data_IF_215840427779
#
_entry.id   IF_215840427779
#
_cell.length_a   1.000
_cell.length_b   1.000
_cell.length_c   1.000
_cell.angle_alpha   90.00
_cell.angle_beta   90.00
_cell.angle_gamma   90.00
#
_symmetry.space_group_name_H-M   'P 1'
#
loop_
_entity.id
_entity.type
_entity.pdbx_description
1 polymer ?
#
# COMPACT_ATOMS: atom_id res chain seq x y z
N UNK A 1 17.86 15.61 -10.85
CA UNK A 1 17.37 15.31 -10.05
C UNK A 1 15.58 14.88 -9.62
N UNK A 2 15.70 13.49 -9.09
CA UNK A 2 14.24 13.07 -8.95
C UNK A 2 13.07 14.09 -8.15
N UNK A 3 12.54 14.12 -9.02
CA UNK A 3 11.12 14.84 -8.53
C UNK A 3 10.26 14.13 -7.27
N UNK A 4 10.50 14.52 -5.96
CA UNK A 4 10.20 13.82 -4.43
C UNK A 4 8.40 13.16 -4.87
N UNK A 5 8.12 12.29 -4.39
CA UNK A 5 6.86 11.83 -4.48
C UNK A 5 5.65 12.27 -3.66
N UNK A 6 4.73 12.28 -4.08
CA UNK A 6 3.58 12.13 -3.32
C UNK A 6 3.15 11.39 -2.94
N UNK A 7 2.55 10.64 -1.51
CA UNK A 7 1.90 9.51 -1.13
C UNK A 7 0.40 9.81 -1.33
N UNK A 8 -0.41 8.92 -1.55
CA UNK A 8 -1.94 8.11 -0.78
C UNK A 8 -1.58 6.85 -0.43
N UNK A 9 -2.41 7.31 1.00
CA UNK A 9 -2.31 5.76 1.54
C UNK A 9 -3.83 5.44 2.21
N UNK A 10 -4.12 3.60 2.41
CA UNK A 10 -5.34 3.72 2.99
C UNK A 10 -5.40 4.01 4.69
N UNK A 11 -4.41 4.15 5.45
CA UNK A 11 -4.25 4.07 6.53
C UNK A 11 -2.75 4.81 7.00
N UNK A 12 -2.55 5.00 8.34
CA UNK A 12 -1.57 5.89 9.23
C UNK A 12 -0.52 4.35 8.94
N UNK A 13 -0.28 3.06 9.22
CA UNK A 13 0.59 2.15 8.93
C UNK A 13 1.28 1.54 8.04
N UNK A 14 -0.25 2.41 6.77
CA UNK A 14 0.43 2.08 4.94
C UNK A 14 1.10 3.12 4.95
N UNK A 15 1.11 4.27 5.69
CA UNK A 15 2.09 5.25 5.32
C UNK A 15 3.42 5.31 6.00
N UNK A 16 3.40 4.48 7.12
CA UNK A 16 4.72 4.36 7.75
C UNK A 16 5.45 3.65 6.97
N UNK A 17 4.83 2.49 6.21
CA UNK A 17 5.41 1.36 5.28
C UNK A 17 5.74 1.92 3.88
N UNK A 18 4.93 2.76 3.35
CA UNK A 18 4.93 3.61 2.23
C UNK A 18 6.34 4.78 2.46
N UNK A 19 6.43 5.06 3.17
CA UNK A 19 7.55 6.05 3.84
C UNK A 19 9.10 5.12 3.63
N UNK A 20 8.87 4.23 4.33
CA UNK A 20 10.10 3.21 4.86
C UNK A 20 10.15 2.85 3.57
N UNK A 21 9.92 2.33 2.96
CA UNK A 21 9.80 1.71 1.51
C UNK A 21 10.78 3.26 1.00
N UNK A 22 10.28 4.34 0.41
CA UNK A 22 10.78 5.35 -0.21
C UNK A 22 11.97 5.73 0.47
N UNK A 23 12.25 5.88 1.88
CA UNK A 23 13.66 5.75 2.40
C UNK A 23 14.85 4.87 1.93
N UNK A 24 14.41 3.99 2.09
CA UNK A 24 15.24 2.80 1.20
C UNK A 24 15.63 2.75 0.42
N UNK A 25 15.09 3.09 -0.76
CA UNK A 25 15.33 3.65 -2.19
C UNK A 25 15.79 4.51 -2.25
N UNK A 26 15.84 5.63 -1.38
CA UNK A 26 16.45 7.11 -1.77
C UNK A 26 15.62 8.38 -2.34
N UNK A 27 14.66 7.29 -2.40
CA UNK A 27 13.20 8.85 -3.14
C UNK A 27 13.16 9.37 -1.98
N UNK A 28 12.74 11.03 -1.89
CA UNK A 28 12.38 11.76 -1.32
C UNK A 28 10.52 11.85 -1.12
N UNK A 29 9.94 12.07 -0.07
CA UNK A 29 8.88 12.37 0.02
C UNK A 29 8.46 13.52 0.26
N UNK A 30 7.51 14.39 -0.64
CA UNK A 30 7.01 15.84 -0.82
C UNK A 30 5.51 15.52 0.47
N UNK A 31 4.59 15.15 0.20
CA UNK A 31 3.26 15.24 0.74
C UNK A 31 2.85 13.97 0.97
N UNK A 32 2.27 13.06 1.79
CA UNK A 32 1.37 12.32 1.73
C UNK A 32 0.12 12.33 2.53
N UNK A 33 -0.89 11.82 2.42
CA UNK A 33 -2.46 11.91 2.67
C UNK A 33 -2.93 10.20 2.72
N UNK A 34 -2.88 10.25 4.08
CA UNK A 34 -3.45 8.93 4.74
C UNK A 34 -4.78 8.84 4.58
N UNK A 35 -5.19 7.79 4.11
CA UNK A 35 -6.91 7.84 4.53
C UNK A 35 -7.31 7.61 5.61
N UNK A 36 -8.53 6.96 5.91
CA UNK A 36 -9.26 6.65 6.95
C UNK A 36 -10.20 5.30 6.58
N UNK A 37 -9.08 4.21 5.77
CA UNK A 37 -10.13 3.21 5.33
C UNK A 37 -10.33 3.36 3.84
N UNK A 38 -10.71 2.38 3.21
CA UNK A 38 -10.55 2.20 1.94
C UNK A 38 -11.88 2.85 1.22
N UNK A 39 -12.96 3.27 2.45
CA UNK A 39 -14.28 4.15 2.02
C UNK A 39 -13.92 5.52 1.53
N UNK A 40 -12.88 5.47 2.42
CA UNK A 40 -12.55 7.22 1.85
C UNK A 40 -11.17 7.48 0.60
N UNK A 41 -10.67 6.26 0.35
CA UNK A 41 -9.58 6.28 -0.46
C UNK A 41 -10.08 6.04 -2.02
N UNK A 42 -11.09 5.06 -2.15
CA UNK A 42 -11.14 4.25 -3.07
C UNK A 42 -12.17 5.78 -4.06
N UNK A 43 -12.82 5.98 -3.20
CA UNK A 43 -13.91 7.32 -4.42
C UNK A 43 -12.91 8.51 -4.55
N UNK A 44 -11.35 8.50 -4.30
CA UNK A 44 -9.93 9.41 -4.91
C UNK A 44 -9.02 8.96 -5.48
N UNK A 45 -9.04 7.62 -5.78
CA UNK A 45 -8.55 7.00 -6.92
C UNK A 45 -8.31 7.76 -8.02
N UNK A 46 -9.47 8.12 -8.79
CA UNK A 46 -9.56 8.72 -9.97
C UNK A 46 -8.71 10.40 -9.82
N UNK A 47 -9.27 10.89 -8.97
CA UNK A 47 -8.73 11.81 -9.08
C UNK A 47 -6.84 12.49 -8.31
N UNK A 48 -6.27 11.00 -8.06
CA UNK A 48 -5.04 11.27 -7.55
C UNK A 48 -4.04 10.66 -9.04
N UNK A 49 -5.25 9.49 -9.83
CA UNK A 49 -4.71 9.07 -11.06
C UNK A 49 -4.43 10.20 -11.82
N UNK A 50 -5.70 11.29 -12.44
CA UNK A 50 -5.35 12.74 -12.57
C UNK A 50 -4.35 13.52 -12.26
N UNK A 51 -4.27 13.85 -11.41
CA UNK A 51 -3.03 14.88 -10.42
C UNK A 51 -1.79 14.02 -10.88
N UNK A 52 -1.81 13.02 -11.09
CA UNK A 52 -0.26 12.06 -11.46
C UNK A 52 0.13 12.52 -12.62
N UNK A 53 -0.84 13.62 -13.56
CA UNK A 53 -0.16 13.85 -15.15
C UNK A 53 0.61 14.78 -14.50
N UNK A 54 0.53 15.88 -13.30
CA UNK A 54 1.42 16.81 -12.86
C UNK A 54 2.79 16.45 -11.49
N UNK A 55 2.34 16.02 -11.32
CA UNK A 55 3.56 15.66 -9.95
C UNK A 55 3.84 13.90 -10.12
N UNK A 56 4.28 13.26 -9.50
CA UNK A 56 4.60 11.97 -9.60
C UNK A 56 3.70 11.58 -8.48
N UNK A 57 2.88 10.55 -8.41
CA UNK A 57 2.07 9.79 -6.83
C UNK A 57 2.53 8.26 -7.12
N UNK A 58 2.51 7.96 -5.85
CA UNK A 58 2.08 6.60 -5.11
C UNK A 58 1.08 6.47 -4.51
N UNK A 59 0.29 5.75 -5.24
CA UNK A 59 -1.02 5.21 -4.16
C UNK A 59 -0.77 3.47 -3.25
N UNK A 60 -1.06 4.07 -2.51
CA UNK A 60 -0.74 2.34 -1.37
C UNK A 60 -2.27 1.97 -0.90
N UNK A 61 -2.84 0.78 -1.17
CA UNK A 61 -4.19 0.20 -0.96
C UNK A 61 -4.05 -1.15 -0.37
N UNK A 62 -4.52 -1.48 0.51
CA UNK A 62 -4.28 -3.02 0.56
C UNK A 62 -5.72 -3.83 -0.66
N UNK A 63 -5.63 -4.93 -0.54
CA UNK A 63 -5.80 -5.76 -1.42
C UNK A 63 -7.32 -6.36 -0.91
N UNK A 64 -7.31 -6.79 0.83
CA UNK A 64 -8.35 -7.53 1.18
C UNK A 64 -8.37 -8.73 1.03
N UNK A 65 -9.50 -8.98 0.45
CA UNK A 65 -10.34 -9.80 -0.23
C UNK A 65 -11.35 -9.60 -1.48
N UNK A 66 -11.13 -8.30 -1.76
CA UNK A 66 -11.44 -7.99 -2.53
C UNK A 66 -11.11 -8.52 -4.22
N UNK A 67 -10.39 -9.27 -4.08
CA UNK A 67 -10.23 -10.41 -5.01
C UNK A 67 -9.85 -11.72 -4.35
N UNK A 68 -10.40 -12.67 -5.02
CA UNK A 68 -10.17 -14.45 -5.07
C UNK A 68 -8.60 -14.58 -4.79
N UNK A 69 -8.02 -14.47 -3.65
CA UNK A 69 -6.56 -14.20 -3.18
C UNK A 69 -6.35 -15.89 -3.40
N UNK A 70 -5.36 -15.97 -4.48
CA UNK A 70 -5.18 -17.69 -5.06
C UNK A 70 -4.97 -18.09 -3.56
N UNK A 71 -5.61 -19.01 -3.18
CA UNK A 71 -5.25 -20.08 -1.60
C UNK A 71 -3.78 -20.83 -1.92
N UNK A 72 -2.80 -20.14 -1.43
CA UNK A 72 -1.95 -21.38 -0.82
C UNK A 72 -2.19 -23.08 -1.05
N UNK A 73 -2.29 -23.85 -1.29
CA UNK A 73 -2.28 -24.87 -1.23
C UNK A 73 -1.77 -25.50 -0.29
N UNK A 74 -2.69 -25.82 0.63
CA UNK A 74 -1.58 -26.25 1.98
C UNK A 74 -1.23 -27.18 1.84
N UNK A 75 -0.15 -27.29 1.72
CA UNK A 75 0.82 -28.17 1.61
C UNK A 75 0.55 -28.82 2.98
N UNK A 76 0.11 -29.93 3.21
CA UNK A 76 -0.23 -30.79 4.54
C UNK A 76 1.55 -31.64 4.75
N UNK A 77 2.11 -30.51 5.43
CA UNK A 77 3.58 -30.56 6.22
C UNK A 77 2.78 -31.88 7.21
N UNK A 78 3.22 -33.20 7.03
CA UNK A 78 3.08 -34.00 8.06
C UNK A 78 4.13 -33.84 9.18
N UNK A 79 4.06 -33.19 10.45
CA UNK A 79 4.96 -32.70 11.04
C UNK A 79 4.91 -31.76 12.29
N UNK A 80 3.73 -31.29 12.75
CA UNK A 80 4.12 -30.38 13.70
C UNK A 80 2.88 -31.29 14.76
N UNK A 81 3.14 -32.08 15.51
CA UNK A 81 2.70 -32.65 16.64
C UNK A 81 2.95 -31.78 18.11
N UNK A 82 2.26 -30.53 18.00
CA UNK A 82 2.76 -29.79 19.13
C UNK A 82 2.06 -30.77 20.41
N UNK A 83 2.42 -31.90 21.00
CA UNK A 83 2.15 -32.68 22.28
C UNK A 83 1.86 -31.97 23.56
N UNK A 84 0.76 -31.77 24.06
CA UNK A 84 0.73 -31.51 25.63
C UNK A 84 1.34 -32.82 26.43
#
# INVERSE_FOLDING_TARGET
>A
MQQPLTLATEGFDDEAVARKICATLGISVAHSYPARGKTKLDPKIRAYNQAAAFVPWLVLRDLDADAPCRAIPQQNHPGFNGAT
#
